data_IF_196759623785
#
_entry.id   IF_196759623785
#
_cell.length_a   1.000
_cell.length_b   1.000
_cell.length_c   1.000
_cell.angle_alpha   90.00
_cell.angle_beta   90.00
_cell.angle_gamma   90.00
#
_symmetry.space_group_name_H-M   'P 1'
#
loop_
_entity.id
_entity.type
_entity.pdbx_description
1 polymer ?
#
# COMPACT_ATOMS: atom_id res chain seq x y z
N UNK A 1 14.45 9.92 17.32
CA UNK A 1 14.20 9.49 16.11
C UNK A 1 14.40 8.04 16.01
N UNK A 2 13.33 7.47 15.45
CA UNK A 2 13.75 5.78 15.43
C UNK A 2 13.83 5.96 13.82
N UNK A 3 14.56 4.73 13.35
CA UNK A 3 13.98 4.13 12.06
C UNK A 3 13.27 2.70 11.71
N UNK A 4 12.27 3.55 10.92
CA UNK A 4 10.97 2.22 10.48
C UNK A 4 11.12 1.99 9.00
N UNK A 5 10.79 0.44 8.96
CA UNK A 5 10.77 0.01 7.50
C UNK A 5 9.53 -0.10 6.97
N UNK A 6 9.06 0.25 5.28
CA UNK A 6 7.75 0.54 4.92
C UNK A 6 8.23 -0.91 3.99
N UNK A 7 7.65 -2.34 4.47
CA UNK A 7 7.35 -3.47 3.43
C UNK A 7 6.30 -2.87 2.63
N UNK A 8 6.38 -2.69 1.24
CA UNK A 8 4.94 -2.96 0.28
C UNK A 8 4.57 -4.54 -0.26
N UNK A 9 3.39 -4.57 -0.11
CA UNK A 9 2.81 -5.47 -0.55
C UNK A 9 1.78 -5.16 -1.65
N UNK A 10 1.69 -6.02 -2.96
CA UNK A 10 0.64 -5.58 -4.15
C UNK A 10 0.47 -7.24 -4.03
N UNK A 11 -1.16 -7.58 -4.21
CA UNK A 11 -1.49 -8.25 -3.80
C UNK A 11 -0.65 -9.30 -3.29
N UNK A 12 -0.14 -10.64 -4.18
CA UNK A 12 0.80 -11.70 -3.30
C UNK A 12 2.07 -11.61 -3.68
N UNK A 13 2.69 -9.91 -4.09
CA UNK A 13 4.31 -9.61 -4.02
C UNK A 13 4.52 -9.08 -2.95
N UNK A 14 5.96 -8.61 -2.72
CA UNK A 14 6.51 -8.43 -1.58
C UNK A 14 7.45 -7.59 -1.70
N UNK A 15 7.71 -6.21 -1.47
CA UNK A 15 8.97 -5.48 -1.81
C UNK A 15 9.51 -4.97 -0.50
N UNK A 16 10.40 -5.52 0.11
CA UNK A 16 10.72 -5.34 1.18
C UNK A 16 12.21 -4.27 1.64
N UNK A 17 11.25 -3.50 2.49
CA UNK A 17 12.44 -2.16 2.63
C UNK A 17 13.49 -2.71 3.28
N UNK A 18 14.99 -2.39 3.20
CA UNK A 18 16.08 -3.04 3.76
C UNK A 18 16.72 -1.37 4.35
N UNK A 19 16.46 -0.47 3.64
CA UNK A 19 17.07 0.58 3.93
C UNK A 19 16.44 1.49 5.32
N UNK A 20 15.03 1.71 5.18
CA UNK A 20 13.98 2.34 6.30
C UNK A 20 14.24 3.72 6.59
N UNK A 21 13.60 4.67 6.89
CA UNK A 21 13.24 5.53 7.00
C UNK A 21 12.63 6.16 8.47
N UNK A 22 13.98 7.17 9.05
CA UNK A 22 13.88 7.63 10.32
C UNK A 22 12.61 8.70 10.97
N UNK A 23 12.10 8.51 11.58
CA UNK A 23 10.39 8.76 11.78
C UNK A 23 10.65 9.35 13.30
N UNK A 24 9.74 10.67 13.50
CA UNK A 24 9.71 11.30 15.01
C UNK A 24 9.02 10.64 15.78
N UNK A 25 7.85 10.09 15.49
CA UNK A 25 6.23 9.64 15.99
C UNK A 25 5.49 8.98 15.08
N UNK A 26 4.64 8.40 15.32
CA UNK A 26 3.44 7.57 14.63
C UNK A 26 2.89 8.07 13.51
N UNK A 27 2.80 9.62 13.90
CA UNK A 27 2.00 10.42 12.83
C UNK A 27 2.92 10.67 11.36
N UNK A 28 4.47 10.76 11.65
CA UNK A 28 5.13 10.61 10.77
C UNK A 28 4.67 9.23 9.86
N UNK A 29 4.96 8.25 10.84
CA UNK A 29 4.88 6.53 9.81
C UNK A 29 3.57 6.63 9.02
N UNK A 30 2.95 7.21 9.39
CA UNK A 30 0.95 7.28 9.21
C UNK A 30 0.92 7.93 7.94
N UNK A 31 1.63 8.86 8.06
CA UNK A 31 1.84 9.79 6.47
C UNK A 31 2.40 9.36 5.48
N UNK A 32 3.55 9.08 6.17
CA UNK A 32 4.62 8.00 4.86
C UNK A 32 3.94 6.61 4.45
N UNK A 33 3.06 6.16 5.27
CA UNK A 33 2.59 4.77 4.72
C UNK A 33 1.67 5.22 3.64
N UNK A 34 0.72 6.18 3.55
CA UNK A 34 -0.48 6.76 3.06
C UNK A 34 0.22 7.28 1.57
N UNK A 35 1.43 7.70 2.12
CA UNK A 35 1.66 8.09 0.46
C UNK A 35 1.93 7.36 -0.10
N UNK A 36 3.09 6.59 0.47
CA UNK A 36 3.61 5.32 -0.49
C UNK A 36 2.37 4.30 -1.21
N UNK A 37 1.12 4.20 -0.49
CA UNK A 37 0.17 3.40 -0.99
C UNK A 37 -0.12 4.23 -2.04
N UNK A 38 -0.61 5.30 -2.04
CA UNK A 38 -1.05 6.17 -2.97
C UNK A 38 -0.11 6.19 -4.10
N UNK A 39 1.52 6.06 -4.04
CA UNK A 39 1.88 6.20 -5.28
C UNK A 39 2.01 4.86 -5.80
N UNK A 40 1.61 3.76 -5.30
CA UNK A 40 1.86 2.51 -5.56
C UNK A 40 0.23 2.25 -6.25
N UNK A 41 -0.81 2.87 -5.97
CA UNK A 41 -1.94 2.70 -6.47
C UNK A 41 -1.96 3.36 -7.74
N UNK A 42 -1.13 4.84 -8.08
CA UNK A 42 -1.20 5.39 -9.19
C UNK A 42 -0.50 4.37 -10.17
N UNK A 43 0.33 3.76 -9.71
CA UNK A 43 1.37 2.80 -10.83
C UNK A 43 0.83 1.36 -11.09
N UNK A 44 -0.41 0.83 -10.15
CA UNK A 44 -0.98 -0.35 -10.56
C UNK A 44 -2.36 -0.04 -11.09
N UNK A 45 -2.79 0.69 -11.18
CA UNK A 45 -4.49 1.28 -10.99
C UNK A 45 -4.74 1.97 -12.27
N UNK A 46 -5.63 2.07 -13.28
CA UNK A 46 -6.76 0.57 -12.96
C UNK A 46 -5.47 -0.49 -13.59
N UNK A 47 -6.03 -1.76 -12.99
CA UNK A 47 -5.51 -2.81 -13.87
C UNK A 47 -6.68 -3.80 -13.68
N UNK A 48 -7.18 -4.49 -12.60
CA UNK A 48 -8.15 -5.51 -12.58
C UNK A 48 -9.25 -4.87 -11.63
N UNK A 49 -10.26 -5.75 -11.80
CA UNK A 49 -11.50 -5.18 -11.07
C UNK A 49 -11.05 -5.37 -9.25
N UNK A 50 -10.58 -5.62 -9.03
CA UNK A 50 -9.89 -5.82 -7.63
C UNK A 50 -8.61 -5.99 -7.58
N UNK A 51 -7.49 -5.31 -6.39
CA UNK A 51 -6.95 -5.39 -6.53
C UNK A 51 -6.73 -4.69 -4.67
N UNK A 52 -5.83 -5.61 -4.15
CA UNK A 52 -5.17 -4.91 -2.73
C UNK A 52 -4.06 -4.67 -2.28
N UNK A 53 -3.60 -3.58 -1.53
CA UNK A 53 -2.20 -3.14 -1.55
C UNK A 53 -2.18 -2.72 -0.38
N UNK A 54 -0.77 -3.06 0.10
CA UNK A 54 -0.76 -2.39 2.02
C UNK A 54 0.52 -2.35 2.19
N UNK A 55 1.35 -1.60 3.15
CA UNK A 55 2.38 -0.79 3.79
C UNK A 55 2.23 -1.74 5.13
N UNK A 56 3.19 -2.75 5.35
CA UNK A 56 3.50 -3.10 6.76
C UNK A 56 4.66 -2.56 7.56
N UNK A 57 4.61 -1.58 8.42
CA UNK A 57 5.53 -1.16 9.00
C UNK A 57 6.35 -1.55 10.13
N UNK A 58 7.70 -2.38 10.34
CA UNK A 58 7.99 -2.69 11.49
C UNK A 58 9.35 -1.65 11.81
N UNK A 59 9.92 -1.86 12.97
CA UNK A 59 10.91 -1.16 13.67
C UNK A 59 12.77 -1.44 13.54
N UNK A 60 12.44 -2.91 12.98
CA UNK A 60 13.36 -3.95 12.60
C UNK A 60 12.95 -5.33 13.28
N UNK A 61 12.02 -5.34 14.21
CA UNK A 61 11.69 -6.15 15.16
C UNK A 61 10.65 -6.64 15.86
N UNK A 62 9.82 -5.41 15.74
CA UNK A 62 8.07 -5.86 15.78
C UNK A 62 7.63 -4.66 14.98
N UNK A 63 6.31 -5.47 14.52
CA UNK A 63 5.64 -4.69 13.65
C UNK A 63 4.59 -3.28 14.44
N UNK A 64 4.69 -2.52 13.66
CA UNK A 64 4.23 -1.18 13.76
C UNK A 64 3.14 -0.57 13.24
N UNK A 65 2.46 -0.67 12.67
CA UNK A 65 1.57 -0.60 11.60
C UNK A 65 1.35 -0.71 10.12
N UNK A 66 -0.06 -0.97 9.83
CA UNK A 66 -0.45 -1.90 8.82
C UNK A 66 -1.28 -0.74 8.43
N UNK A 67 -0.88 -0.41 6.79
CA UNK A 67 -2.15 0.71 6.27
C UNK A 67 -2.58 -0.03 5.01
N UNK A 68 -3.70 -0.02 4.71
CA UNK A 68 -4.34 -0.58 3.43
C UNK A 68 -4.92 -0.37 2.34
N UNK A 69 -5.19 -0.52 1.32
CA UNK A 69 -6.05 -0.07 0.22
C UNK A 69 -6.25 -1.00 -0.64
N UNK A 70 -7.90 -1.04 -0.47
CA UNK A 70 -8.66 -1.68 -1.30
C UNK A 70 -9.24 -1.55 -2.55
N UNK A 71 -8.61 -1.67 -4.19
CA UNK A 71 -9.59 -0.89 -5.05
C UNK A 71 -10.48 -2.55 -5.23
N UNK A 72 -12.10 -2.40 -5.54
CA UNK A 72 -12.55 -2.95 -6.07
C UNK A 72 -13.62 -2.38 -7.20
N UNK A 73 -13.91 -2.68 -8.01
CA UNK A 73 -14.87 -2.08 -9.23
C UNK A 73 -15.78 -2.96 -9.45
N UNK A 74 -17.33 -2.64 -9.03
CA UNK A 74 -18.16 -3.74 -9.31
C UNK A 74 -19.26 -3.35 -10.70
N UNK A 75 -19.02 -4.10 -11.67
CA UNK A 75 -19.92 -4.04 -12.96
C UNK A 75 -21.81 -4.18 -12.54
N UNK A 76 -22.56 -3.55 -12.55
CA UNK A 76 -23.78 -3.58 -12.03
C UNK A 76 -23.88 -3.45 -13.18
N UNK A 77 -24.00 -3.36 -14.53
CA UNK A 77 -24.68 -3.34 -15.93
C UNK A 77 -23.90 -4.20 -16.54
N UNK A 78 -24.24 -4.68 -17.17
CA UNK A 78 -23.92 -5.04 -17.94
C UNK A 78 -23.36 -4.92 -19.68
N UNK A 79 -22.09 -4.59 -19.97
CA UNK A 79 -21.46 -3.77 -20.64
C UNK A 79 -21.97 -4.20 -22.39
N UNK A 80 -22.04 -3.10 -22.92
CA UNK A 80 -23.13 -3.24 -24.21
C UNK A 80 -21.91 -4.22 -25.47
N UNK A 81 -22.53 -4.99 -26.25
CA UNK A 81 -21.97 -5.69 -26.93
C UNK A 81 -21.79 -4.78 -28.18
N UNK A 82 -22.33 -3.86 -28.25
CA UNK A 82 -21.91 -3.22 -29.62
C UNK A 82 -21.33 -1.69 -29.04
N UNK A 83 -20.33 -1.75 -29.87
CA UNK A 83 -19.03 0.06 -29.44
C UNK A 83 -20.01 1.10 -30.27
#
# INVERSE_FOLDING_TARGET
MARYFFDTYDDDQIIEDDIGTECEDLDAVKAIAALSLAELAREVLPSNIKRHLAVNVHDGTNPVLESHLIFEAIIRKPEPLTA
#
